data_IF_485470732650
#
_entry.id   IF_485470732650
#
_cell.length_a   1.000
_cell.length_b   1.000
_cell.length_c   1.000
_cell.angle_alpha   90.00
_cell.angle_beta   90.00
_cell.angle_gamma   90.00
#
_symmetry.space_group_name_H-M   'P 1'
#
loop_
_entity.id
_entity.type
_entity.pdbx_description
1 polymer ?
#
# COMPACT_ATOMS: atom_id res chain seq x y z
N UNK A 1 -62.11 10.46 33.26
CA UNK A 1 -62.38 11.80 33.31
C UNK A 1 -60.96 12.38 32.32
N UNK A 2 -61.32 13.27 31.73
CA UNK A 2 -59.61 13.78 31.07
C UNK A 2 -59.40 15.23 31.44
N UNK A 3 -58.22 15.89 31.28
CA UNK A 3 -57.88 17.18 31.58
C UNK A 3 -57.30 17.30 30.67
N UNK A 4 -57.81 18.54 29.70
CA UNK A 4 -57.14 18.89 28.82
C UNK A 4 -56.39 20.10 29.31
N UNK A 5 -54.77 20.47 28.66
CA UNK A 5 -54.37 21.98 28.84
C UNK A 5 -53.99 22.31 27.68
N UNK A 6 -54.89 23.39 26.95
CA UNK A 6 -54.31 23.69 25.61
C UNK A 6 -53.37 25.13 26.29
N UNK A 7 -52.36 25.71 25.25
CA UNK A 7 -52.04 26.85 25.32
C UNK A 7 -50.99 27.39 24.18
N UNK A 8 -51.68 28.37 23.64
CA UNK A 8 -51.62 29.07 22.38
C UNK A 8 -50.65 29.71 22.19
N UNK A 9 -50.31 29.70 20.91
CA UNK A 9 -49.32 30.55 19.63
C UNK A 9 -49.45 31.81 19.82
N UNK A 10 -48.25 32.67 20.30
CA UNK A 10 -47.98 34.03 20.25
C UNK A 10 -47.25 34.05 19.10
N UNK A 11 -47.46 34.53 18.09
CA UNK A 11 -46.91 34.89 16.77
C UNK A 11 -46.61 36.64 17.27
N UNK A 12 -45.28 37.12 16.83
CA UNK A 12 -44.67 38.45 17.31
C UNK A 12 -44.28 38.56 15.89
N UNK A 13 -45.08 39.18 14.70
CA UNK A 13 -44.57 40.19 13.89
C UNK A 13 -43.40 41.16 14.44
N UNK A 14 -42.09 41.08 13.75
CA UNK A 14 -41.50 42.48 14.14
C UNK A 14 -41.91 43.13 12.55
N UNK A 15 -41.96 44.43 12.72
CA UNK A 15 -42.21 45.57 11.51
C UNK A 15 -40.74 46.14 11.06
N UNK A 16 -40.63 46.37 9.64
CA UNK A 16 -39.79 46.87 9.12
C UNK A 16 -39.91 48.76 9.23
N UNK A 17 -39.08 49.51 9.62
CA UNK A 17 -39.16 51.03 9.03
C UNK A 17 -38.45 51.04 7.78
N UNK A 18 -39.01 51.43 6.93
CA UNK A 18 -38.09 52.70 6.19
C UNK A 18 -37.57 53.48 6.54
N UNK A 19 -36.10 54.06 5.61
CA UNK A 19 -35.75 54.98 6.10
C UNK A 19 -34.92 55.56 4.38
N UNK A 20 -35.75 56.79 3.33
CA UNK A 20 -35.29 57.79 3.31
C UNK A 20 -33.80 57.99 2.60
N UNK A 21 -34.09 58.34 1.27
CA UNK A 21 -32.71 58.41 0.28
C UNK A 21 -32.08 59.68 0.21
N UNK A 22 -30.96 59.90 0.63
CA UNK A 22 -30.33 61.50 0.89
C UNK A 22 -29.18 60.79 -0.58
N UNK A 23 -29.23 61.84 -1.17
CA UNK A 23 -28.58 62.72 -2.31
C UNK A 23 -26.80 62.88 -1.64
N UNK A 24 -26.11 62.48 -2.39
CA UNK A 24 -24.92 63.18 -2.45
C UNK A 24 -24.08 62.62 -3.70
N UNK A 25 -24.40 63.51 -4.53
CA UNK A 25 -23.20 63.72 -5.96
C UNK A 25 -21.77 64.34 -5.27
N UNK A 26 -20.88 63.16 -5.67
CA UNK A 26 -19.55 63.21 -5.66
C UNK A 26 -18.89 63.14 -6.81
N UNK A 27 -18.17 64.09 -7.03
CA UNK A 27 -17.16 64.68 -8.38
C UNK A 27 -16.40 63.20 -8.65
N UNK A 28 -16.26 62.93 -9.85
CA UNK A 28 -14.82 62.41 -10.58
C UNK A 28 -13.75 63.28 -10.86
N UNK A 29 -13.00 62.64 -10.10
CA UNK A 29 -11.42 62.74 -10.39
C UNK A 29 -11.30 62.29 -11.33
N UNK A 30 -11.10 62.04 -12.79
CA UNK A 30 -10.33 61.65 -13.71
C UNK A 30 -8.99 61.47 -13.27
N UNK A 31 -7.91 60.56 -12.87
CA UNK A 31 -6.27 60.57 -12.97
C UNK A 31 -6.27 59.96 -14.26
N UNK A 32 -5.85 60.15 -15.24
CA UNK A 32 -4.91 59.77 -16.17
C UNK A 32 -4.02 59.46 -15.82
N UNK A 33 -3.48 58.02 -14.96
CA UNK A 33 -2.09 57.42 -15.17
C UNK A 33 -1.82 57.37 -16.69
N UNK A 34 -0.83 57.83 -16.81
CA UNK A 34 0.06 57.50 -17.98
C UNK A 34 1.23 56.68 -17.87
N UNK A 35 1.10 55.17 -18.56
CA UNK A 35 1.81 54.22 -18.67
C UNK A 35 2.75 54.80 -19.72
N UNK A 36 4.18 54.84 -19.00
CA UNK A 36 4.74 54.83 -20.84
C UNK A 36 4.82 54.09 -21.28
N UNK A 37 4.66 53.93 -22.86
CA UNK A 37 4.07 52.56 -23.76
C UNK A 37 5.35 51.42 -23.48
N UNK A 38 5.51 50.89 -22.96
CA UNK A 38 6.19 49.50 -23.75
C UNK A 38 4.84 48.65 -24.94
N UNK A 39 5.45 48.64 -26.06
CA UNK A 39 5.25 47.75 -26.96
C UNK A 39 4.29 46.47 -26.88
N UNK A 40 3.16 46.14 -26.39
CA UNK A 40 2.83 45.01 -26.42
C UNK A 40 3.56 43.88 -27.26
N UNK A 41 3.71 42.57 -26.72
CA UNK A 41 4.41 41.85 -27.52
C UNK A 41 3.19 41.23 -28.92
N UNK A 42 3.39 41.58 -29.92
CA UNK A 42 2.80 41.16 -30.95
C UNK A 42 2.19 39.86 -31.43
N UNK A 43 2.42 38.50 -30.49
CA UNK A 43 1.93 37.40 -30.31
C UNK A 43 1.75 36.67 -28.78
N UNK A 44 0.36 36.46 -28.30
CA UNK A 44 0.23 35.45 -26.67
C UNK A 44 1.01 34.64 -27.14
N UNK A 45 1.68 34.13 -26.35
CA UNK A 45 2.20 32.85 -26.23
C UNK A 45 1.23 31.72 -24.83
N UNK A 46 0.57 31.11 -24.76
CA UNK A 46 -0.06 30.95 -24.00
C UNK A 46 1.25 29.99 -22.57
N UNK A 47 1.09 30.14 -21.35
CA UNK A 47 2.38 30.50 -20.57
C UNK A 47 2.09 28.55 -20.80
N UNK A 48 3.32 27.72 -20.92
CA UNK A 48 3.24 26.87 -20.52
C UNK A 48 2.90 25.86 -19.43
N UNK A 49 2.08 25.23 -20.24
CA UNK A 49 1.25 24.26 -18.86
C UNK A 49 1.74 23.64 -18.09
N UNK A 50 1.58 23.92 -16.68
CA UNK A 50 2.11 23.21 -15.53
C UNK A 50 1.70 21.93 -15.66
N UNK A 51 3.13 21.29 -15.82
CA UNK A 51 2.98 19.78 -15.89
C UNK A 51 2.92 19.51 -14.39
N UNK A 52 1.87 18.70 -14.19
CA UNK A 52 2.01 17.86 -12.81
C UNK A 52 3.38 17.55 -12.46
N UNK A 53 3.49 17.63 -11.27
CA UNK A 53 4.74 16.97 -10.42
C UNK A 53 4.62 15.72 -10.44
N UNK A 54 5.62 14.80 -11.35
CA UNK A 54 5.89 13.59 -11.60
C UNK A 54 6.05 12.89 -10.33
N UNK A 55 5.78 11.68 -9.79
CA UNK A 55 5.63 11.24 -8.35
C UNK A 55 7.51 10.52 -8.76
N UNK A 56 8.00 10.42 -7.65
CA UNK A 56 9.04 9.88 -7.86
C UNK A 56 9.48 8.28 -8.51
N UNK A 57 9.97 8.49 -9.38
CA UNK A 57 9.95 7.21 -9.58
C UNK A 57 11.11 5.89 -9.12
N UNK A 58 10.40 4.76 -8.69
CA UNK A 58 11.17 4.05 -7.66
C UNK A 58 12.18 3.36 -9.55
N UNK A 59 13.47 2.87 -8.59
CA UNK A 59 14.84 2.63 -9.11
C UNK A 59 15.12 1.88 -8.43
N UNK A 60 16.06 1.04 -9.10
CA UNK A 60 16.59 -0.62 -7.97
C UNK A 60 18.40 0.20 -7.60
N UNK A 61 18.45 0.28 -6.34
CA UNK A 61 20.23 0.25 -5.94
C UNK A 61 21.36 0.22 -7.01
N UNK A 62 22.49 0.98 -7.40
CA UNK A 62 22.94 1.01 -8.33
C UNK A 62 22.50 1.52 -9.94
N UNK A 63 21.05 2.11 -10.16
CA UNK A 63 20.64 2.27 -11.61
C UNK A 63 21.11 3.82 -11.28
N UNK A 64 21.71 4.30 -12.38
CA UNK A 64 21.73 5.51 -12.72
C UNK A 64 20.05 6.29 -13.01
N UNK A 65 19.48 7.04 -12.74
CA UNK A 65 17.90 7.64 -13.19
C UNK A 65 18.59 7.97 -14.69
N UNK A 66 16.99 8.27 -15.05
CA UNK A 66 16.92 9.17 -16.39
C UNK A 66 18.15 10.36 -16.34
N UNK A 67 18.95 10.30 -16.88
CA UNK A 67 19.98 11.54 -16.82
C UNK A 67 19.16 12.50 -17.97
N UNK A 68 18.95 13.63 -17.56
CA UNK A 68 18.40 15.10 -18.67
C UNK A 68 19.67 15.47 -19.24
N UNK A 69 19.64 14.96 -20.54
CA UNK A 69 20.26 15.81 -21.56
C UNK A 69 21.07 16.94 -21.13
N UNK A 70 22.26 16.89 -20.83
CA UNK A 70 22.88 18.53 -20.57
C UNK A 70 24.34 18.17 -19.74
N UNK A 71 24.88 17.43 -19.95
CA UNK A 71 26.86 18.25 -19.80
C UNK A 71 27.66 17.12 -20.37
N UNK A 72 28.77 17.64 -21.25
CA UNK A 72 29.69 17.09 -21.45
C UNK A 72 30.66 17.18 -20.70
N UNK A 73 31.37 16.25 -19.85
CA UNK A 73 32.07 16.42 -18.56
C UNK A 73 32.39 14.90 -18.42
N UNK A 74 33.07 13.62 -19.09
CA UNK A 74 33.74 12.71 -18.57
C UNK A 74 33.30 12.46 -16.89
N UNK A 75 33.17 11.66 -17.07
CA UNK A 75 32.92 10.77 -15.97
C UNK A 75 32.45 8.80 -16.52
N UNK A 76 32.75 8.26 -17.41
CA UNK A 76 32.15 6.92 -18.14
C UNK A 76 32.25 6.24 -16.56
N UNK A 77 31.11 6.01 -16.17
CA UNK A 77 30.15 5.27 -15.22
C UNK A 77 29.91 4.15 -16.58
N UNK A 78 31.27 3.00 -15.67
CA UNK A 78 30.62 1.50 -16.68
C UNK A 78 28.98 1.15 -16.67
N UNK A 79 28.13 1.55 -17.54
CA UNK A 79 27.17 1.11 -18.12
C UNK A 79 27.50 -0.28 -18.11
N UNK A 80 27.95 -1.35 -16.97
CA UNK A 80 27.86 -3.05 -17.25
C UNK A 80 27.11 -3.44 -17.20
N UNK A 81 26.31 -4.26 -17.99
CA UNK A 81 25.48 -5.19 -18.11
C UNK A 81 25.54 -6.42 -17.26
N UNK A 82 24.46 -6.24 -15.83
CA UNK A 82 24.72 -6.98 -14.42
C UNK A 82 24.15 -8.37 -15.48
N UNK A 83 25.52 -9.43 -14.89
CA UNK A 83 25.61 -10.67 -15.33
C UNK A 83 24.01 -11.52 -14.80
N UNK A 84 23.61 -12.18 -15.97
CA UNK A 84 22.31 -13.34 -15.07
C UNK A 84 22.95 -14.19 -13.65
N UNK A 85 22.08 -14.21 -12.94
CA UNK A 85 22.13 -14.80 -12.05
C UNK A 85 22.91 -16.81 -11.78
N UNK A 86 23.38 -17.02 -11.19
CA UNK A 86 24.51 -18.28 -11.58
C UNK A 86 23.95 -18.98 -9.89
N UNK A 87 23.15 -20.01 -9.94
CA UNK A 87 22.77 -20.68 -8.88
C UNK A 87 21.93 -19.92 -7.53
N UNK A 88 21.95 -19.55 -6.75
CA UNK A 88 21.79 -18.30 -5.80
C UNK A 88 22.66 -17.82 -5.58
N UNK A 89 23.71 -17.56 -6.48
CA UNK A 89 24.14 -16.37 -6.84
C UNK A 89 23.46 -15.41 -7.31
N UNK A 90 22.94 -13.76 -7.08
CA UNK A 90 22.28 -12.68 -8.22
C UNK A 90 23.48 -11.53 -7.82
N UNK A 91 23.58 -10.70 -8.97
CA UNK A 91 24.90 -9.76 -8.96
C UNK A 91 24.14 -8.52 -9.06
N UNK A 92 22.72 -8.79 -9.47
CA UNK A 92 21.93 -7.45 -8.93
C UNK A 92 21.75 -6.84 -7.91
N UNK A 93 22.67 -4.96 -7.54
CA UNK A 93 22.96 -4.83 -6.34
C UNK A 93 21.73 -4.74 -5.72
N UNK A 94 20.13 -4.57 -5.84
CA UNK A 94 18.89 -4.88 -5.59
C UNK A 94 18.63 -5.88 -4.90
N UNK A 95 19.25 -6.73 -5.00
CA UNK A 95 18.82 -8.29 -4.33
C UNK A 95 19.24 -8.40 -3.24
N UNK A 96 18.81 -8.43 -2.02
CA UNK A 96 19.48 -9.08 -0.27
C UNK A 96 18.81 -10.49 -0.30
N UNK A 97 18.41 -11.23 -0.83
CA UNK A 97 18.05 -12.71 -0.65
C UNK A 97 18.07 -13.21 -1.62
N UNK A 98 17.98 -14.38 -2.03
CA UNK A 98 18.42 -15.68 -3.19
C UNK A 98 17.47 -16.79 -2.64
N UNK A 99 17.12 -17.67 -3.44
CA UNK A 99 16.98 -19.10 -3.17
C UNK A 99 16.21 -19.45 -2.05
N UNK A 100 14.98 -18.37 -1.69
CA UNK A 100 14.06 -18.96 -1.31
C UNK A 100 12.73 -19.71 -1.54
N UNK A 101 12.01 -19.83 -0.76
CA UNK A 101 10.39 -20.52 -1.88
C UNK A 101 9.55 -19.42 -1.92
N UNK A 102 8.70 -19.70 -2.47
CA UNK A 102 7.84 -18.46 -2.88
C UNK A 102 7.45 -17.75 -1.91
N UNK A 103 7.88 -16.13 -2.09
CA UNK A 103 8.39 -15.60 -0.83
C UNK A 103 6.75 -14.39 -0.81
N UNK A 104 5.38 -14.59 -0.27
CA UNK A 104 4.29 -14.36 -0.40
C UNK A 104 4.09 -12.99 0.37
N UNK A 105 4.68 -12.73 1.43
CA UNK A 105 4.81 -11.86 2.31
C UNK A 105 6.35 -11.42 2.95
N UNK A 106 7.03 -10.12 2.57
CA UNK A 106 7.74 -9.20 3.63
C UNK A 106 7.62 -8.33 4.45
N UNK A 107 8.39 -7.78 5.04
CA UNK A 107 8.34 -6.74 6.25
C UNK A 107 10.03 -6.57 6.88
N UNK A 108 10.14 -5.18 6.46
CA UNK A 108 11.69 -4.24 6.59
C UNK A 108 11.41 -4.31 8.27
N UNK A 109 12.92 -4.55 9.07
CA UNK A 109 12.88 -4.61 10.39
C UNK A 109 12.80 -2.91 10.81
N UNK A 110 12.42 -2.33 11.81
CA UNK A 110 12.79 -1.23 12.18
C UNK A 110 14.03 -0.82 12.32
N UNK A 111 14.00 0.51 12.12
CA UNK A 111 15.80 1.41 12.00
C UNK A 111 16.75 0.76 11.62
N UNK A 112 16.47 0.10 10.23
CA UNK A 112 17.21 -1.23 9.52
C UNK A 112 17.51 0.25 7.90
N UNK A 113 16.82 1.44 7.76
CA UNK A 113 16.98 1.60 6.34
C UNK A 113 17.99 2.24 5.88
N UNK A 114 18.95 2.42 6.02
CA UNK A 114 20.50 2.48 5.55
C UNK A 114 21.09 1.47 5.06
N UNK A 115 20.68 0.04 5.75
CA UNK A 115 21.04 -1.36 5.30
C UNK A 115 19.99 -2.08 5.30
N UNK A 116 19.32 -2.43 4.88
CA UNK A 116 18.16 -2.77 5.36
C UNK A 116 18.12 -4.64 5.34
N UNK A 117 17.25 -4.88 6.41
CA UNK A 117 17.39 -6.26 7.13
C UNK A 117 15.43 -6.46 7.13
N UNK A 118 15.36 -7.47 6.72
CA UNK A 118 13.75 -8.21 7.00
C UNK A 118 13.79 -9.46 7.07
N UNK A 119 12.27 -9.69 7.40
CA UNK A 119 11.79 -11.01 6.91
C UNK A 119 10.71 -11.38 5.82
N UNK A 120 11.36 -12.65 5.44
CA UNK A 120 10.38 -12.70 4.30
C UNK A 120 9.92 -14.44 4.84
N UNK A 121 8.32 -14.47 4.77
CA UNK A 121 7.60 -15.34 4.70
C UNK A 121 7.61 -16.29 3.44
N UNK A 122 8.09 -17.69 3.44
CA UNK A 122 7.80 -18.66 2.33
C UNK A 122 6.59 -19.19 2.37
N UNK A 123 5.70 -19.14 1.74
CA UNK A 123 4.17 -19.24 1.44
C UNK A 123 3.84 -21.42 1.65
N UNK A 124 5.18 -21.47 0.88
CA UNK A 124 4.35 -23.29 1.03
C UNK A 124 5.24 -24.30 1.64
N UNK A 125 6.24 -23.72 2.03
CA UNK A 125 7.20 -23.80 3.45
C UNK A 125 7.06 -23.59 4.78
N UNK A 126 6.11 -22.96 4.60
CA UNK A 126 5.56 -22.14 6.32
C UNK A 126 6.58 -21.53 6.97
N UNK A 127 8.16 -21.22 6.80
CA UNK A 127 9.11 -20.79 6.90
C UNK A 127 9.17 -19.02 7.01
N UNK A 128 9.54 -18.56 8.12
CA UNK A 128 9.84 -17.16 8.35
C UNK A 128 11.39 -17.33 8.21
N UNK A 129 11.94 -16.38 7.49
CA UNK A 129 13.37 -16.53 7.74
C UNK A 129 13.71 -14.92 7.51
N UNK A 130 14.67 -14.53 8.34
CA UNK A 130 15.39 -13.17 8.03
C UNK A 130 16.74 -13.13 6.76
N UNK A 131 16.38 -11.75 6.50
CA UNK A 131 16.94 -11.89 5.22
C UNK A 131 17.75 -10.28 5.43
N UNK A 132 19.03 -10.32 4.67
CA UNK A 132 19.54 -9.16 4.77
C UNK A 132 21.28 -9.25 3.62
N UNK A 133 21.45 -8.45 3.48
CA UNK A 133 22.76 -8.65 2.07
C UNK A 133 24.00 -8.96 2.26
N UNK A 134 24.45 -10.05 1.91
CA UNK A 134 25.54 -10.35 2.21
C UNK A 134 25.63 -11.54 3.48
N UNK A 135 24.25 -11.64 3.57
CA UNK A 135 24.47 -12.89 4.90
C UNK A 135 23.59 -13.84 4.42
N UNK A 136 23.38 -15.25 4.62
CA UNK A 136 22.77 -16.71 4.52
C UNK A 136 21.45 -15.93 5.62
N UNK A 137 20.32 -16.53 4.44
CA UNK A 137 19.07 -16.76 5.33
C UNK A 137 19.20 -17.13 6.54
N UNK A 138 18.45 -16.59 7.50
CA UNK A 138 18.39 -17.43 8.69
C UNK A 138 17.06 -18.03 9.28
N UNK A 139 16.65 -18.75 9.47
CA UNK A 139 15.63 -19.50 9.92
C UNK A 139 15.05 -18.50 10.94
N UNK A 140 14.04 -18.09 11.55
CA UNK A 140 13.16 -17.56 12.61
C UNK A 140 12.30 -18.67 13.03
N UNK A 141 11.22 -19.17 12.35
CA UNK A 141 10.49 -20.30 12.76
C UNK A 141 9.88 -20.89 11.78
N UNK A 142 9.29 -21.86 11.62
CA UNK A 142 8.19 -22.34 10.88
C UNK A 142 6.78 -22.82 11.33
N UNK A 143 6.17 -22.78 10.79
CA UNK A 143 4.36 -22.53 10.70
C UNK A 143 3.82 -23.94 10.73
N UNK A 144 2.73 -24.13 10.64
CA UNK A 144 2.11 -25.42 9.95
C UNK A 144 1.20 -25.02 8.94
N UNK A 145 1.14 -24.86 7.83
CA UNK A 145 0.40 -24.54 6.48
C UNK A 145 -0.32 -25.83 5.73
N UNK A 146 -1.22 -25.13 5.15
CA UNK A 146 -2.24 -25.99 4.24
C UNK A 146 -2.16 -25.12 3.15
N UNK A 147 -1.18 -26.38 1.93
CA UNK A 147 -1.16 -25.69 0.46
C UNK A 147 -2.17 -26.23 -0.36
N UNK A 148 -3.16 -26.87 0.34
CA UNK A 148 -3.94 -27.82 -0.63
C UNK A 148 -4.51 -26.74 -1.71
N UNK A 149 -5.09 -26.12 -1.52
CA UNK A 149 -5.37 -24.96 -2.14
C UNK A 149 -4.38 -24.06 -3.08
N UNK A 150 -4.65 -23.17 -4.24
CA UNK A 150 -3.83 -22.27 -4.89
C UNK A 150 -3.18 -21.30 -4.16
N UNK A 151 -3.83 -20.74 -3.31
CA UNK A 151 -3.82 -19.49 -2.60
C UNK A 151 -3.90 -19.16 -1.16
N UNK A 152 -3.45 -20.77 -0.62
CA UNK A 152 -3.54 -21.18 1.12
C UNK A 152 -1.99 -20.93 0.84
N UNK A 153 -1.35 -21.33 2.33
CA UNK A 153 -0.46 -21.26 3.37
C UNK A 153 0.40 -20.12 4.00
N UNK A 154 0.95 -19.76 3.78
CA UNK A 154 1.60 -18.34 5.11
C UNK A 154 1.60 -17.61 3.73
N UNK A 155 0.91 -16.57 4.02
CA UNK A 155 0.42 -15.40 3.08
C UNK A 155 0.85 -13.66 3.94
N UNK A 156 0.75 -13.76 5.15
CA UNK A 156 0.51 -12.34 5.80
C UNK A 156 1.51 -12.30 6.75
N UNK A 157 1.95 -11.25 6.95
CA UNK A 157 3.65 -11.33 7.71
C UNK A 157 3.10 -9.62 8.26
N UNK A 158 3.19 -9.48 9.89
CA UNK A 158 3.50 -8.12 10.41
C UNK A 158 4.15 -8.46 11.62
N UNK A 159 5.00 -7.01 11.82
CA UNK A 159 5.79 -6.88 12.78
C UNK A 159 5.21 -6.47 14.01
N UNK A 160 4.99 -6.36 15.30
CA UNK A 160 4.57 -5.79 16.69
C UNK A 160 4.68 -4.30 16.56
N UNK A 161 4.04 -3.23 16.64
CA UNK A 161 4.07 -1.97 16.86
C UNK A 161 5.45 -1.76 17.78
N UNK A 162 5.61 -2.69 18.75
CA UNK A 162 6.92 -2.23 19.78
C UNK A 162 7.96 -3.74 19.27
N UNK A 163 7.90 -4.75 18.09
CA UNK A 163 8.90 -5.06 17.87
C UNK A 163 10.29 -4.84 18.53
N UNK A 164 11.07 -3.94 18.70
CA UNK A 164 12.48 -3.29 19.08
C UNK A 164 12.33 -4.02 20.30
N UNK A 165 11.45 -4.06 21.14
CA UNK A 165 11.42 -4.37 22.14
C UNK A 165 10.71 -5.72 22.56
N UNK A 166 9.67 -6.00 22.27
CA UNK A 166 9.15 -7.59 22.53
C UNK A 166 9.61 -8.88 21.12
N UNK A 167 9.70 -8.05 20.38
CA UNK A 167 10.37 -9.05 18.93
C UNK A 167 8.83 -10.15 18.59
N UNK A 168 7.66 -9.38 18.82
CA UNK A 168 6.34 -10.50 18.46
C UNK A 168 6.39 -10.41 17.08
N UNK A 169 5.70 -10.99 16.10
CA UNK A 169 5.63 -10.67 14.82
C UNK A 169 4.29 -11.62 14.91
N UNK A 170 3.24 -11.12 13.33
CA UNK A 170 1.65 -12.13 13.02
C UNK A 170 1.97 -12.37 11.99
N UNK A 171 1.37 -13.63 11.79
CA UNK A 171 1.39 -14.58 10.63
C UNK A 171 0.01 -14.58 10.48
N UNK A 172 -0.42 -14.62 8.81
CA UNK A 172 -1.57 -15.20 8.39
C UNK A 172 -1.44 -16.43 8.25
N UNK A 173 -2.26 -17.70 8.36
CA UNK A 173 -1.80 -18.78 7.59
C UNK A 173 -3.10 -19.39 7.07
N UNK A 174 -2.74 -20.23 6.04
CA UNK A 174 -4.20 -21.42 6.23
C UNK A 174 -4.34 -22.62 6.54
N UNK A 175 -4.78 -22.82 7.45
CA UNK A 175 -4.70 -24.92 8.14
C UNK A 175 -5.66 -25.78 7.48
N UNK A 176 -5.82 -26.75 7.76
CA UNK A 176 -6.49 -27.28 7.07
C UNK A 176 -8.20 -27.69 7.19
N UNK A 177 -8.53 -26.52 8.38
CA UNK A 177 -10.24 -26.43 8.89
C UNK A 177 -10.67 -25.06 8.51
N UNK A 178 -9.52 -23.82 8.66
CA UNK A 178 -9.75 -22.43 8.95
C UNK A 178 -8.36 -21.61 8.48
N UNK A 179 -8.53 -20.43 7.54
CA UNK A 179 -7.50 -19.34 7.71
C UNK A 179 -7.90 -18.47 9.51
N UNK A 180 -6.54 -18.27 9.74
CA UNK A 180 -5.92 -17.87 11.24
C UNK A 180 -4.97 -17.24 11.12
N UNK A 181 -4.87 -15.64 12.10
CA UNK A 181 -3.78 -15.14 12.52
C UNK A 181 -3.01 -15.51 13.61
N UNK A 182 -1.78 -15.88 13.94
CA UNK A 182 -0.65 -16.66 14.52
C UNK A 182 0.22 -15.60 15.53
N UNK A 183 0.18 -15.62 16.70
CA UNK A 183 1.39 -14.53 17.40
C UNK A 183 2.59 -15.62 17.53
N UNK A 184 3.57 -14.99 16.85
CA UNK A 184 4.80 -15.52 17.14
C UNK A 184 5.63 -14.79 18.11
N UNK A 185 6.23 -15.22 19.13
CA UNK A 185 7.19 -15.00 20.40
C UNK A 185 8.29 -15.81 20.41
N UNK A 186 9.71 -14.61 20.64
CA UNK A 186 10.77 -15.31 20.45
C UNK A 186 10.81 -16.67 21.56
N UNK A 187 11.79 -17.92 21.32
CA UNK A 187 11.34 -19.21 22.04
C UNK A 187 10.35 -19.48 22.27
N UNK A 188 9.11 -18.82 21.34
CA UNK A 188 7.69 -19.99 22.24
C UNK A 188 6.98 -20.46 21.01
N UNK A 189 6.45 -21.56 21.23
CA UNK A 189 5.47 -22.10 20.13
C UNK A 189 4.59 -21.43 19.58
N UNK A 190 4.38 -20.81 18.50
CA UNK A 190 3.16 -20.19 17.75
C UNK A 190 1.82 -20.12 17.65
N UNK A 191 1.51 -19.25 18.41
CA UNK A 191 -0.05 -19.44 19.09
C UNK A 191 -1.14 -18.54 18.10
N UNK A 192 -2.45 -19.03 17.75
CA UNK A 192 -3.49 -18.48 17.38
C UNK A 192 -4.12 -17.69 18.28
N UNK A 193 -4.26 -16.52 17.56
CA UNK A 193 -5.27 -15.05 18.50
C UNK A 193 -6.08 -15.07 17.26
N UNK A 194 -6.79 -15.10 16.13
CA UNK A 194 -8.06 -14.85 15.65
C UNK A 194 -7.55 -16.43 15.00
N UNK A 195 -9.04 -16.62 15.29
CA UNK A 195 -8.99 -18.27 14.23
C UNK A 195 -10.79 -18.20 13.28
N UNK A 196 -11.13 -18.86 13.06
CA UNK A 196 -12.66 -19.38 12.44
C UNK A 196 -12.90 -18.46 11.42
N UNK A 197 -11.64 -17.69 10.11
CA UNK A 197 -11.51 -17.26 9.29
C UNK A 197 -12.30 -18.22 8.42
N UNK A 198 -12.89 -18.23 7.53
CA UNK A 198 -13.77 -19.31 6.71
C UNK A 198 -12.22 -19.57 5.29
N UNK A 199 -12.49 -21.11 5.18
CA UNK A 199 -11.20 -21.27 4.52
C UNK A 199 -12.44 -22.26 2.62
N UNK A 200 -11.69 -21.68 1.80
CA UNK A 200 -12.21 -22.37 0.70
C UNK A 200 -11.23 -23.16 -0.50
N UNK A 201 -11.85 -23.45 -1.21
CA UNK A 201 -11.08 -23.64 -2.12
C UNK A 201 -10.11 -23.03 -2.96
N UNK A 202 -10.70 -21.51 -2.97
CA UNK A 202 -9.53 -20.45 -3.53
C UNK A 202 -10.23 -19.51 -2.40
N UNK A 203 -9.34 -17.98 -2.92
CA UNK A 203 -9.57 -16.85 -1.84
C UNK A 203 -9.51 -16.80 -0.35
N UNK A 204 -8.52 -17.80 -0.24
CA UNK A 204 -7.72 -17.77 1.36
C UNK A 204 -6.73 -16.75 1.84
N UNK A 205 -6.36 -16.20 0.63
CA UNK A 205 -5.33 -15.30 1.23
C UNK A 205 -5.69 -14.17 1.83
N UNK A 206 -4.85 -13.74 3.02
CA UNK A 206 -4.99 -12.74 4.23
C UNK A 206 -3.71 -12.19 4.19
N UNK A 207 -3.64 -10.92 4.35
CA UNK A 207 -2.51 -10.20 4.23
C UNK A 207 -3.14 -9.30 5.95
N UNK A 208 -1.51 -8.59 6.40
CA UNK A 208 -1.68 -8.35 7.58
C UNK A 208 -0.37 -6.91 7.31
N UNK A 209 -1.21 -6.10 7.94
CA UNK A 209 -0.48 -4.44 8.11
C UNK A 209 -0.94 -4.10 9.82
N UNK A 210 0.93 -3.09 10.36
CA UNK A 210 -0.17 -2.63 11.25
C UNK A 210 -0.24 -0.95 11.00
N UNK A 211 -1.43 -0.55 11.84
CA UNK A 211 -1.78 0.51 11.53
C UNK A 211 -1.08 2.13 12.17
N UNK A 212 -0.88 2.93 12.14
CA UNK A 212 -0.20 4.26 12.62
C UNK A 212 -0.76 4.06 14.01
N UNK A 213 -2.39 3.35 14.78
CA UNK A 213 -2.65 3.07 16.34
C UNK A 213 -1.92 2.39 17.12
N UNK A 214 -1.18 1.30 16.37
CA UNK A 214 -0.45 0.24 16.44
C UNK A 214 -1.81 -1.08 16.52
N UNK A 215 -2.63 -1.54 16.01
CA UNK A 215 -3.59 -1.91 15.77
C UNK A 215 -3.24 -2.91 14.50
N UNK A 216 -3.50 -4.30 14.59
CA UNK A 216 -2.97 -5.48 13.43
C UNK A 216 -4.47 -5.22 12.41
N UNK A 217 -4.15 -4.65 11.71
CA UNK A 217 -5.23 -4.84 9.88
C UNK A 217 -5.10 -5.97 9.18
N UNK A 218 -6.06 -7.02 9.51
CA UNK A 218 -6.29 -8.27 8.83
C UNK A 218 -7.32 -8.25 7.32
N UNK A 219 -6.65 -8.26 6.42
CA UNK A 219 -7.51 -8.20 5.20
C UNK A 219 -7.68 -9.87 4.52
N UNK A 220 -8.77 -10.09 4.29
CA UNK A 220 -9.40 -11.67 4.38
C UNK A 220 -9.84 -11.52 2.98
N UNK A 221 -9.65 -12.74 2.13
CA UNK A 221 -10.16 -13.09 1.30
C UNK A 221 -11.58 -13.71 1.06
N UNK A 222 -12.04 -13.91 0.31
CA UNK A 222 -13.56 -14.20 0.38
C UNK A 222 -14.00 -15.96 0.40
N UNK A 223 -13.14 -16.28 0.54
CA UNK A 223 -13.07 -18.18 0.42
C UNK A 223 -13.73 -18.68 -0.77
N UNK A 224 -13.80 -18.07 -1.70
CA UNK A 224 -14.37 -18.38 -3.11
C UNK A 224 -15.49 -18.08 -3.51
N UNK A 225 -16.58 -17.15 -1.90
CA UNK A 225 -17.78 -17.24 -2.14
C UNK A 225 -17.95 -15.69 -1.70
N UNK A 226 -18.37 -14.92 -2.95
CA UNK A 226 -18.57 -13.22 -2.67
C UNK A 226 -19.77 -13.23 -1.82
N UNK A 227 -20.40 -14.10 -1.32
CA UNK A 227 -22.02 -14.22 -0.35
C UNK A 227 -21.10 -13.83 1.50
N UNK A 228 -19.91 -14.26 1.14
CA UNK A 228 -19.63 -14.27 2.70
C UNK A 228 -18.58 -12.99 2.65
N UNK A 229 -18.09 -12.19 1.23
CA UNK A 229 -17.80 -10.98 1.89
C UNK A 229 -18.55 -10.12 2.04
N UNK A 230 -19.79 -9.80 1.88
CA UNK A 230 -21.18 -9.57 2.42
C UNK A 230 -22.05 -9.70 3.37
N UNK A 231 -21.45 -11.18 4.12
CA UNK A 231 -22.19 -11.04 5.15
C UNK A 231 -21.60 -10.78 6.20
N UNK A 232 -22.32 -10.21 7.42
CA UNK A 232 -21.54 -9.31 8.39
C UNK A 232 -21.05 -10.29 9.99
N UNK A 233 -21.77 -11.52 9.48
CA UNK A 233 -21.24 -12.71 10.68
C UNK A 233 -20.01 -13.20 9.83
N UNK A 234 -19.37 -13.23 9.26
CA UNK A 234 -18.64 -13.92 8.09
C UNK A 234 -17.22 -13.07 8.56
N UNK A 235 -15.74 -13.81 8.81
CA UNK A 235 -14.71 -13.07 9.08
C UNK A 235 -14.05 -12.90 7.12
N UNK A 236 -14.79 -13.87 6.46
CA UNK A 236 -14.28 -13.94 4.71
C UNK A 236 -14.35 -12.49 4.61
N UNK A 237 -13.77 -12.26 3.74
CA UNK A 237 -14.14 -11.05 2.43
C UNK A 237 -14.03 -9.50 3.20
N UNK A 238 -13.02 -9.58 4.43
CA UNK A 238 -12.98 -8.17 5.06
C UNK A 238 -11.74 -7.85 5.39
N UNK A 239 -11.88 -6.56 5.69
CA UNK A 239 -10.59 -5.68 6.62
C UNK A 239 -11.00 -5.68 8.56
N UNK A 240 -10.44 -6.54 8.69
CA UNK A 240 -10.33 -7.02 10.73
C UNK A 240 -9.53 -5.93 11.33
N UNK A 241 -9.80 -5.26 11.97
CA UNK A 241 -8.83 -4.77 12.99
C UNK A 241 -8.78 -4.92 14.58
N UNK A 242 -7.94 -5.82 15.01
CA UNK A 242 -7.26 -6.54 15.95
C UNK A 242 -6.47 -5.73 16.60
N UNK A 243 -6.48 -6.36 18.34
CA UNK A 243 -5.37 -5.88 18.98
C UNK A 243 -4.62 -7.26 19.22
N UNK A 244 -3.01 -7.09 19.98
CA UNK A 244 -1.98 -7.62 19.86
C UNK A 244 -2.69 -9.37 20.49
N UNK A 245 -3.84 -9.36 20.82
CA UNK A 245 -4.35 -10.33 21.49
C UNK A 245 -5.23 -11.05 21.00
N UNK A 246 -5.63 -10.32 19.49
CA UNK A 246 -6.56 -10.89 18.54
C UNK A 246 -8.62 -10.38 18.88
N UNK A 247 -8.40 -9.62 20.13
CA UNK A 247 -9.46 -8.70 19.96
C UNK A 247 -9.97 -7.76 19.59
N UNK A 248 -11.45 -7.33 19.20
CA UNK A 248 -11.64 -6.25 18.24
C UNK A 248 -11.02 -4.98 19.08
N UNK A 249 -9.99 -4.09 17.94
CA UNK A 249 -9.13 -3.17 18.58
C UNK A 249 -10.32 -2.24 19.38
N UNK A 250 -10.16 -1.49 20.50
CA UNK A 250 -10.92 -1.14 21.82
C UNK A 250 -11.75 0.22 21.08
N UNK A 251 -10.66 1.26 20.13
CA UNK A 251 -11.17 2.28 19.27
C UNK A 251 -12.25 1.48 17.95
N UNK A 252 -12.17 0.45 17.61
CA UNK A 252 -13.13 0.19 16.51
C UNK A 252 -14.40 1.60 16.52
N UNK A 253 -15.29 1.44 15.17
CA UNK A 253 -16.46 2.40 15.21
C UNK A 253 -17.23 1.56 16.09
N UNK A 254 -17.09 0.19 15.59
CA UNK A 254 -17.98 -0.78 16.87
C UNK A 254 -16.53 -1.59 17.75
N UNK A 255 -16.94 -1.31 19.08
CA UNK A 255 -15.56 -1.76 19.59
C UNK A 255 -15.75 -3.47 20.21
N UNK A 256 -17.27 -4.38 19.97
CA UNK A 256 -17.54 -5.33 20.09
C UNK A 256 -17.28 -6.24 18.54
N UNK A 257 -16.88 -5.51 17.71
CA UNK A 257 -16.36 -5.93 16.27
C UNK A 257 -15.44 -5.84 15.91
N UNK A 258 -14.18 -6.65 15.29
CA UNK A 258 -13.39 -6.69 14.72
C UNK A 258 -13.50 -6.18 12.74
N UNK A 259 -15.04 -6.30 12.28
CA UNK A 259 -15.11 -6.63 11.11
C UNK A 259 -14.95 -4.34 11.39
N UNK A 260 -14.22 -4.11 10.39
CA UNK A 260 -13.91 -2.26 9.99
C UNK A 260 -14.46 -1.88 8.57
N UNK A 261 -14.19 -2.86 7.55
CA UNK A 261 -14.59 -3.18 6.15
C UNK A 261 -14.99 -4.39 5.61
N UNK A 262 -15.97 -4.38 4.88
CA UNK A 262 -16.63 -5.29 4.12
C UNK A 262 -16.37 -5.33 2.56
N UNK A 263 -16.44 -6.68 1.68
CA UNK A 263 -16.26 -6.57 0.27
C UNK A 263 -15.10 -6.76 -0.36
N UNK A 264 -14.19 -7.30 0.40
CA UNK A 264 -12.80 -8.01 -0.15
C UNK A 264 -13.12 -9.06 -1.07
N UNK A 265 -12.34 -9.29 -2.24
CA UNK A 265 -12.37 -11.13 -2.94
C UNK A 265 -10.86 -11.36 -2.94
N UNK A 266 -10.02 -11.34 -3.40
CA UNK A 266 -8.30 -11.79 -3.26
C UNK A 266 -7.52 -9.91 -2.82
N UNK A 267 -7.11 -10.32 -1.50
CA UNK A 267 -6.35 -8.81 -1.18
C UNK A 267 -5.07 -9.78 -1.32
N UNK A 268 -4.16 -8.43 -1.82
CA UNK A 268 -2.82 -8.50 -2.04
C UNK A 268 -2.18 -7.58 -1.29
N UNK A 269 -2.18 -6.75 -0.74
CA UNK A 269 -1.68 -6.00 0.10
C UNK A 269 -2.51 -4.84 1.31
N UNK A 270 -2.27 -4.47 1.84
CA UNK A 270 -2.68 -3.12 3.08
C UNK A 270 -1.85 -2.64 3.59
N UNK A 271 -1.45 -1.44 2.82
CA UNK A 271 -0.76 -0.35 3.68
C UNK A 271 -0.99 0.85 4.06
N UNK A 272 -0.35 1.67 5.31
CA UNK A 272 -0.39 2.99 5.65
C UNK A 272 0.50 3.89 5.21
N UNK A 273 0.36 5.15 4.79
CA UNK A 273 1.03 6.27 4.25
C UNK A 273 2.13 6.37 5.65
N UNK A 274 3.24 6.53 5.65
CA UNK A 274 4.35 7.14 6.89
C UNK A 274 3.66 8.00 7.51
N UNK A 275 2.95 9.23 7.44
CA UNK A 275 2.45 9.85 8.40
C UNK A 275 1.35 9.41 8.94
N UNK A 276 0.43 8.42 8.89
CA UNK A 276 -0.49 7.38 9.19
C UNK A 276 -2.09 8.12 9.13
N UNK A 277 -1.93 9.30 7.96
CA UNK A 277 -3.18 9.43 7.68
C UNK A 277 -4.27 8.80 6.56
N UNK A 278 -3.68 8.01 6.09
CA UNK A 278 -4.16 7.21 4.99
C UNK A 278 -3.79 5.92 4.92
N UNK A 279 -4.58 5.18 4.84
CA UNK A 279 -4.63 3.53 4.45
C UNK A 279 -5.20 3.05 3.35
N UNK A 280 -4.51 2.04 2.62
CA UNK A 280 -4.74 1.61 1.54
C UNK A 280 -5.04 -0.14 1.41
N UNK A 281 -5.73 -0.75 0.71
CA UNK A 281 -5.91 -2.39 0.96
C UNK A 281 -5.78 -2.66 -0.95
N UNK A 282 -4.91 -3.03 -1.51
CA UNK A 282 -5.35 -4.03 -3.00
C UNK A 282 -5.94 -4.95 -2.79
N UNK A 283 -6.78 -5.25 -3.97
CA UNK A 283 -7.80 -6.39 -4.41
C UNK A 283 -7.68 -6.58 -5.31
N UNK A 284 -7.98 -8.12 -5.83
CA UNK A 284 -8.58 -8.59 -7.26
C UNK A 284 -9.52 -9.52 -7.05
N UNK A 285 -10.58 -8.49 -7.92
CA UNK A 285 -11.72 -8.64 -8.08
C UNK A 285 -12.03 -9.50 -9.67
N UNK A 286 -13.27 -10.41 -9.82
CA UNK A 286 -13.64 -11.24 -11.25
C UNK A 286 -13.07 -10.19 -12.53
N UNK A 287 -13.51 -9.33 -11.92
CA UNK A 287 -13.59 -8.37 -13.15
C UNK A 287 -12.55 -7.22 -13.70
N UNK A 288 -11.26 -6.95 -12.47
CA UNK A 288 -10.64 -5.83 -12.57
C UNK A 288 -9.72 -6.26 -11.45
N UNK A 289 -8.50 -5.80 -11.06
CA UNK A 289 -7.81 -4.98 -10.28
C UNK A 289 -8.01 -3.64 -9.55
N UNK A 290 -8.11 -3.68 -8.19
CA UNK A 290 -8.34 -2.67 -7.87
C UNK A 290 -8.01 -2.12 -6.36
N UNK A 291 -7.72 -1.17 -5.91
CA UNK A 291 -7.03 0.30 -4.98
C UNK A 291 -8.03 0.76 -4.65
N UNK A 292 -8.59 0.46 -3.09
CA UNK A 292 -9.41 0.67 -2.05
C UNK A 292 -8.74 1.48 -1.17
N UNK A 293 -8.99 2.58 -0.37
CA UNK A 293 -9.06 4.00 0.30
C UNK A 293 -9.70 3.17 1.82
N UNK A 294 -9.19 2.67 2.46
CA UNK A 294 -9.97 2.12 4.18
C UNK A 294 -10.30 3.81 4.52
N UNK A 295 -11.59 3.53 5.01
CA UNK A 295 -11.77 3.84 5.55
C UNK A 295 -13.10 3.13 6.93
N UNK A 296 -11.75 3.10 8.35
CA UNK A 296 -12.97 2.07 9.10
C UNK A 296 -14.31 2.83 9.51
N UNK A 297 -15.04 1.89 9.63
CA UNK A 297 -16.19 1.80 9.95
C UNK A 297 -17.05 1.92 8.71
N UNK A 298 -16.78 2.12 7.44
CA UNK A 298 -17.49 2.06 6.17
C UNK A 298 -17.27 1.09 5.29
N UNK A 299 -17.95 0.34 4.87
CA UNK A 299 -17.97 -0.65 3.58
C UNK A 299 -17.01 -0.01 2.23
N UNK A 300 -16.29 -0.81 1.88
CA UNK A 300 -15.56 -0.40 0.83
C UNK A 300 -16.36 0.48 -0.43
N UNK A 301 -15.91 1.14 -0.34
CA UNK A 301 -17.36 1.98 -1.51
C UNK A 301 -16.21 2.03 -2.96
N UNK A 302 -16.20 3.26 -3.74
CA UNK A 302 -15.66 3.24 -4.93
C UNK A 302 -14.08 2.57 -5.19
N UNK A 303 -13.33 2.04 -5.97
CA UNK A 303 -11.92 2.04 -5.44
C UNK A 303 -11.54 3.63 -5.91
N UNK A 304 -10.34 3.75 -5.40
CA UNK A 304 -9.36 5.09 -5.47
C UNK A 304 -8.74 5.04 -7.07
N UNK A 305 -8.62 3.75 -7.02
CA UNK A 305 -7.86 2.98 -8.65
C UNK A 305 -8.50 2.24 -9.14
N UNK A 306 -8.67 1.83 -10.10
CA UNK A 306 -8.79 0.47 -10.98
C UNK A 306 -8.04 0.13 -12.23
N UNK A 307 -7.68 -1.22 -12.31
CA UNK A 307 -6.91 -1.59 -13.16
C UNK A 307 -7.84 -2.67 -13.60
N UNK A 308 -8.43 -2.48 -15.29
CA UNK A 308 -9.04 -3.05 -15.73
C UNK A 308 -8.62 -4.20 -16.64
N UNK A 309 -6.86 -4.07 -16.92
CA UNK A 309 -6.25 -5.33 -17.13
C UNK A 309 -5.89 -5.94 -16.69
N UNK A 310 -6.20 -6.44 -14.94
CA UNK A 310 -5.60 -7.07 -14.19
C UNK A 310 -4.17 -7.37 -14.01
N UNK A 311 -3.59 -6.54 -13.70
CA UNK A 311 -2.19 -6.88 -13.75
C UNK A 311 -1.83 -7.58 -12.19
N UNK A 312 -2.58 -7.83 -11.79
CA UNK A 312 -2.48 -8.77 -10.72
C UNK A 312 -1.96 -8.46 -9.22
N UNK A 313 -2.62 -6.99 -8.96
CA UNK A 313 -2.07 -6.38 -7.35
C UNK A 313 -1.82 -6.80 -6.66
N UNK A 314 -0.74 -6.84 -5.59
CA UNK A 314 -0.18 -7.52 -4.81
C UNK A 314 -0.02 -6.80 -3.56
N UNK A 315 1.06 -7.01 -2.56
CA UNK A 315 1.57 -5.74 -1.97
C UNK A 315 1.60 -4.25 -2.42
N UNK A 316 1.62 -3.10 -1.22
CA UNK A 316 2.00 -2.25 -1.38
C UNK A 316 2.89 -1.63 -0.58
N UNK A 317 3.01 -0.47 -0.84
CA UNK A 317 3.97 0.94 0.31
C UNK A 317 3.37 1.96 0.01
N UNK A 318 2.89 2.73 0.96
CA UNK A 318 2.44 3.96 1.22
C UNK A 318 3.77 4.98 1.87
N UNK A 319 3.45 5.91 0.50
CA UNK A 319 4.37 7.11 0.55
C UNK A 319 3.50 8.54 1.12
N UNK A 320 3.96 9.69 1.87
CA UNK A 320 3.62 10.68 1.76
C UNK A 320 2.64 11.42 0.43
N UNK A 321 3.23 11.07 -0.90
CA UNK A 321 2.92 11.66 -2.18
C UNK A 321 2.76 10.41 -2.94
N UNK A 322 2.73 8.92 -2.89
CA UNK A 322 2.35 8.51 -3.66
C UNK A 322 2.23 6.38 -2.85
N UNK A 323 1.62 5.79 -3.68
CA UNK A 323 1.17 4.76 -3.32
C UNK A 323 2.12 3.41 -4.37
N UNK A 324 2.79 2.50 -4.18
CA UNK A 324 3.77 1.87 -4.98
C UNK A 324 2.89 0.46 -4.59
N UNK A 325 2.51 -0.19 -6.03
CA UNK A 325 1.66 -1.37 -5.95
C UNK A 325 2.67 -2.58 -6.86
N UNK A 326 2.75 -3.93 -5.98
CA UNK A 326 3.45 -4.50 -6.74
C UNK A 326 2.80 -5.44 -7.57
N UNK A 327 3.03 -6.13 -8.62
CA UNK A 327 1.96 -6.96 -9.22
C UNK A 327 2.41 -8.21 -9.76
N UNK A 328 1.57 -9.44 -9.34
CA UNK A 328 2.07 -10.78 -10.07
C UNK A 328 2.29 -11.16 -10.95
N UNK A 329 0.89 -10.23 -12.10
CA UNK A 329 0.55 -10.99 -13.35
C UNK A 329 1.84 -9.98 -14.37
N UNK A 330 1.81 -9.02 -13.96
CA UNK A 330 2.48 -7.97 -14.78
C UNK A 330 3.91 -8.18 -14.56
N UNK A 331 4.03 -8.68 -13.18
CA UNK A 331 5.55 -8.62 -12.96
C UNK A 331 6.46 -7.41 -12.68
N UNK A 332 5.86 -6.81 -12.42
CA UNK A 332 6.24 -5.12 -12.58
C UNK A 332 6.32 -4.04 -11.06
N UNK A 333 6.33 -2.84 -10.57
CA UNK A 333 5.77 -1.64 -9.82
C UNK A 333 4.84 -0.89 -10.47
N UNK A 334 3.74 -0.74 -10.07
CA UNK A 334 3.18 0.81 -10.78
C UNK A 334 3.22 1.68 -9.36
N UNK A 335 3.77 3.27 -9.52
CA UNK A 335 3.88 4.00 -8.88
C UNK A 335 2.29 5.08 -9.04
N UNK A 336 1.74 5.17 -7.98
CA UNK A 336 0.82 6.40 -7.88
C UNK A 336 0.98 7.14 -7.38
N UNK A 337 0.73 8.83 -8.24
CA UNK A 337 0.98 10.19 -7.58
C UNK A 337 -0.19 10.13 -6.48
N UNK A 338 0.35 10.24 -5.39
CA UNK A 338 -0.84 11.12 -4.29
C UNK A 338 -0.91 12.87 -4.63
N UNK A 339 -2.26 13.11 -4.35
CA UNK A 339 -2.42 14.58 -4.10
C UNK A 339 -2.55 14.84 -2.60
N UNK A 340 -2.46 16.16 -1.98
CA UNK A 340 -2.73 16.59 -0.47
C UNK A 340 -3.77 16.10 -0.08
N UNK A 341 -4.63 15.81 -0.86
CA UNK A 341 -6.25 15.21 0.10
C UNK A 341 -6.56 14.12 -0.26
N UNK A 342 -5.50 13.32 -0.78
CA UNK A 342 -5.18 12.02 -1.02
C UNK A 342 -5.90 11.25 -2.31
N UNK A 343 -6.45 11.77 -3.33
CA UNK A 343 -6.95 11.37 -4.30
C UNK A 343 -5.91 11.17 -5.53
N UNK A 344 -5.47 10.57 -6.52
CA UNK A 344 -4.96 10.03 -7.49
C UNK A 344 -5.02 10.84 -8.61
N UNK A 345 -3.89 11.10 -9.16
CA UNK A 345 -3.66 12.19 -10.02
C UNK A 345 -2.37 11.15 -11.31
N UNK A 346 -2.81 11.84 -12.51
CA UNK A 346 -2.05 11.06 -13.58
C UNK A 346 -2.28 9.32 -13.91
N UNK A 347 -1.25 8.80 -14.46
CA UNK A 347 -1.18 7.18 -15.09
C UNK A 347 -0.28 6.63 -13.67
N UNK A 348 -0.31 5.33 -13.55
CA UNK A 348 0.62 4.47 -12.81
C UNK A 348 1.63 4.77 -13.56
N UNK A 349 3.05 4.90 -12.97
CA UNK A 349 4.66 5.08 -13.78
C UNK A 349 4.86 3.84 -13.16
N UNK A 350 5.03 2.64 -14.23
CA UNK A 350 6.01 1.45 -14.52
C UNK A 350 7.49 1.55 -14.56
N UNK A 351 7.43 0.27 -13.29
CA UNK A 351 9.25 0.64 -13.33
C UNK A 351 9.41 -1.15 -12.94
N UNK A 352 10.79 -1.83 -13.00
CA UNK A 352 11.12 -3.15 -12.89
C UNK A 352 10.09 -4.14 -13.90
N UNK A 353 10.41 -3.60 -15.00
CA UNK A 353 9.50 -4.25 -16.28
C UNK A 353 10.43 -5.05 -16.89
N UNK A 354 10.34 -5.53 -17.71
CA UNK A 354 11.02 -6.74 -18.88
C UNK A 354 12.42 -6.91 -18.22
N UNK A 355 13.75 -6.57 -19.16
CA UNK A 355 14.76 -7.18 -18.91
C UNK A 355 15.68 -6.61 -17.58
N UNK A 356 14.61 -5.29 -16.69
CA UNK A 356 14.74 -5.24 -15.33
C UNK A 356 14.17 -5.33 -14.39
N UNK A 357 13.04 -5.88 -14.98
CA UNK A 357 12.11 -6.70 -14.09
C UNK A 357 12.26 -7.97 -13.16
N UNK A 358 11.58 -8.19 -12.27
CA UNK A 358 12.41 -9.48 -11.09
C UNK A 358 11.40 -10.41 -11.43
N UNK A 359 10.41 -10.56 -12.58
CA UNK A 359 8.91 -11.53 -12.80
C UNK A 359 7.92 -11.29 -11.72
N UNK A 360 7.03 -12.14 -11.09
CA UNK A 360 6.16 -11.91 -10.46
C UNK A 360 6.18 -11.42 -9.02
N UNK A 361 6.08 -10.30 -8.67
CA UNK A 361 6.00 -9.46 -7.51
C UNK A 361 4.82 -9.70 -6.63
N UNK A 362 5.39 -9.91 -4.79
CA UNK A 362 3.91 -10.55 -4.59
C UNK A 362 4.05 -9.39 -3.28
N UNK A 363 4.84 -9.78 -2.06
CA UNK A 363 4.98 -9.32 -0.67
C UNK A 363 5.88 -7.76 -1.26
N UNK A 364 5.51 -6.35 -0.35
CA UNK A 364 5.56 -5.28 -0.49
C UNK A 364 5.14 -4.76 1.12
N UNK A 365 6.82 -3.87 1.39
CA UNK A 365 6.67 -3.41 3.15
C UNK A 365 7.82 -1.90 2.36
N UNK A 366 7.38 -1.35 3.45
CA UNK A 366 8.24 0.58 3.55
C UNK A 366 9.42 0.24 4.06
N UNK A 367 10.96 0.62 3.69
CA UNK A 367 12.32 0.72 3.98
C UNK A 367 11.94 2.45 4.08
N UNK A 368 12.15 3.03 5.60
CA UNK A 368 12.22 4.50 5.99
C UNK A 368 11.06 5.56 5.10
N UNK A 369 10.97 6.61 4.50
CA UNK A 369 10.72 7.29 3.47
C UNK A 369 10.96 7.10 2.30
N UNK A 370 11.53 6.96 1.73
CA UNK A 370 11.97 6.94 0.33
C UNK A 370 12.45 5.59 -0.58
N UNK A 371 12.26 3.99 0.50
CA UNK A 371 12.48 2.70 0.46
C UNK A 371 11.29 1.83 0.55
N UNK A 372 11.35 0.69 -0.75
CA UNK A 372 10.51 -0.58 -0.10
C UNK A 372 10.94 -1.64 -0.44
N UNK A 373 10.65 -2.60 0.49
CA UNK A 373 11.08 -4.01 0.25
C UNK A 373 10.21 -4.74 -0.74
N UNK A 374 10.29 -5.13 -1.43
CA UNK A 374 9.47 -6.00 -2.28
C UNK A 374 10.45 -8.02 -2.27
N UNK A 375 8.81 -8.63 -2.73
CA UNK A 375 9.01 -10.06 -2.71
C UNK A 375 9.02 -10.89 -4.25
N UNK A 376 9.76 -12.05 -4.65
CA UNK A 376 9.18 -12.69 -5.58
C UNK A 376 8.69 -14.00 -5.18
N UNK A 377 7.74 -14.82 -6.28
CA UNK A 377 7.12 -16.08 -5.70
C UNK A 377 6.66 -16.37 -7.93
N UNK A 378 8.17 -16.44 -8.21
CA UNK A 378 8.62 -16.67 -9.99
C UNK A 378 8.23 -18.35 -9.83
N UNK A 379 8.62 -19.01 -8.54
CA UNK A 379 8.65 -20.45 -8.17
C UNK A 379 6.95 -21.03 -8.23
N UNK A 380 6.55 -20.18 -7.81
CA UNK A 380 4.99 -20.26 -7.82
C UNK A 380 4.17 -20.59 -9.33
N UNK A 381 3.02 -21.27 -9.32
CA UNK A 381 2.38 -21.74 -10.61
C UNK A 381 2.25 -20.47 -11.51
N UNK A 382 2.74 -20.72 -12.57
CA UNK A 382 2.92 -19.99 -14.24
C UNK A 382 4.14 -18.71 -13.88
N UNK A 383 5.13 -18.91 -13.23
CA UNK A 383 6.44 -18.36 -12.75
C UNK A 383 7.30 -18.69 -14.14
N UNK A 384 8.06 -17.72 -14.22
CA UNK A 384 9.28 -18.02 -15.47
C UNK A 384 10.51 -17.91 -14.26
N UNK A 385 10.84 -19.06 -13.18
CA UNK A 385 11.90 -18.88 -12.21
C UNK A 385 13.36 -18.37 -12.88
N UNK A 386 14.10 -17.94 -12.68
CA UNK A 386 15.89 -17.38 -12.92
C UNK A 386 16.34 -18.72 -11.87
N UNK A 387 17.72 -19.08 -11.54
CA UNK A 387 18.93 -19.23 -11.17
C UNK A 387 18.68 -19.30 -9.61
N UNK A 388 18.73 -18.33 -9.42
CA UNK A 388 18.42 -17.15 -7.87
C UNK A 388 17.02 -16.79 -7.16
N UNK A 389 16.05 -17.27 -8.04
CA UNK A 389 14.38 -17.32 -7.56
C UNK A 389 14.47 -18.34 -6.15
N UNK A 390 13.23 -18.13 -5.28
CA UNK A 390 12.82 -16.70 -5.30
C UNK A 390 13.40 -15.55 -4.22
N UNK A 391 13.14 -14.31 -4.55
CA UNK A 391 14.30 -13.13 -4.22
C UNK A 391 13.53 -12.30 -3.12
N UNK A 392 14.29 -11.55 -2.49
CA UNK A 392 13.60 -10.29 -1.61
C UNK A 392 14.59 -9.24 -2.04
N UNK A 393 14.11 -8.21 -2.90
CA UNK A 393 14.60 -6.85 -3.16
C UNK A 393 14.43 -5.53 -2.66
N UNK A 394 15.48 -4.52 -2.59
CA UNK A 394 15.04 -3.47 -2.24
C UNK A 394 14.74 -2.67 -3.68
N UNK A 395 13.61 -1.47 -3.20
CA UNK A 395 13.13 -0.22 -4.08
C UNK A 395 13.61 1.08 -3.62
N UNK A 396 14.46 1.97 -4.71
CA UNK A 396 14.67 2.93 -3.89
C UNK A 396 13.40 3.69 -4.57
N UNK A 397 13.10 5.30 -4.22
CA UNK A 397 12.50 5.82 -4.56
C UNK A 397 13.31 7.21 -5.35
N UNK A 398 14.17 7.33 -6.22
CA UNK A 398 14.64 8.80 -6.48
C UNK A 398 13.59 10.25 -6.33
N UNK A 399 14.11 11.12 -5.79
CA UNK A 399 13.11 12.59 -5.76
C UNK A 399 13.04 13.36 -6.93
N UNK A 400 12.00 13.50 -7.47
CA UNK A 400 12.03 14.14 -8.72
C UNK A 400 12.60 15.03 -8.88
N UNK A 401 13.67 14.84 -10.02
CA UNK A 401 14.54 15.79 -10.43
C UNK A 401 14.53 17.31 -9.94
N UNK A 402 14.75 17.89 -8.99
CA UNK A 402 14.82 19.32 -9.05
C UNK A 402 14.97 19.98 -9.86
N UNK A 403 14.53 20.88 -10.54
CA UNK A 403 15.10 21.94 -11.70
C UNK A 403 15.78 22.79 -10.36
N UNK A 404 17.06 22.72 -10.87
CA UNK A 404 17.95 24.04 -10.12
C UNK A 404 17.10 25.17 -11.16
N UNK A 405 16.67 26.53 -10.62
CA UNK A 405 16.49 27.73 -10.69
C UNK A 405 17.62 28.32 -10.86
#
# INVERSE_FOLDING_TARGET
>A
MPETFSASATRRRLRWPAAVAIGGALMMASGCADFAGEAAPNSWQPAPALSPEQPPNPVLPGQAGPSSSGDQGGRQGQNGTIPPPQGCQDFNPAVIATCLDAVSAVVALPGTDTDPIGLAAERTSGRIVRVHKGDPSQLQTTLQVDTSTADGGLTGLALSPTYTQDQLMFAYVTTATDNRVMLIAPGDTPKPILTGIPRGTTGNRGVLAVDHRGELLVATGDAGSPALATNPASLAGKVLRIDVDGQPAPDNPNPKSAIVASGLFEPGGVCSSTDGSQAWVTDRTPTEDVLYKLQLGRPLGVPAWTWPDQPGVAGCAAFSTSVMVATSTAGNVQSLALNKDGSFTGTPQISLQGPQGFGKLSGMDIIGDRGAMASTVNRDTGGTPVSSDDRVIIITSQPAGGGQD
#
